data_IF_293832762588
#
_entry.id   IF_293832762588
#
_cell.length_a   1.000
_cell.length_b   1.000
_cell.length_c   1.000
_cell.angle_alpha   90.00
_cell.angle_beta   90.00
_cell.angle_gamma   90.00
#
_symmetry.space_group_name_H-M   'P 1'
#
loop_
_entity.id
_entity.type
_entity.pdbx_description
1 polymer ?
#
# COMPACT_ATOMS: atom_id res chain seq x y z
N UNK A 1 -23.39 42.08 -71.23
CA UNK A 1 -22.74 40.40 -70.83
C UNK A 1 -21.60 40.81 -70.10
N UNK A 2 -20.91 41.86 -69.76
CA UNK A 2 -19.64 41.32 -69.33
C UNK A 2 -19.87 41.50 -68.09
N UNK A 3 -20.41 42.80 -67.68
CA UNK A 3 -20.63 43.49 -66.19
C UNK A 3 -21.61 41.95 -65.28
N UNK A 4 -22.21 41.22 -66.02
CA UNK A 4 -23.04 40.32 -65.50
C UNK A 4 -21.82 39.14 -64.90
N UNK A 5 -20.74 38.80 -65.64
CA UNK A 5 -19.55 38.27 -65.44
C UNK A 5 -18.83 38.41 -64.06
N UNK A 6 -18.87 39.98 -63.76
CA UNK A 6 -17.62 39.96 -62.92
C UNK A 6 -18.43 40.26 -61.78
N UNK A 7 -19.73 39.81 -61.71
CA UNK A 7 -20.61 40.53 -60.49
C UNK A 7 -20.72 39.53 -59.90
N UNK A 8 -21.06 37.68 -60.58
CA UNK A 8 -20.90 36.71 -60.47
C UNK A 8 -19.44 36.32 -59.86
N UNK A 9 -18.46 36.44 -60.11
CA UNK A 9 -17.04 35.89 -59.72
C UNK A 9 -16.78 36.27 -58.14
N UNK A 10 -17.24 37.91 -58.14
CA UNK A 10 -16.97 38.48 -56.82
C UNK A 10 -17.93 37.86 -55.71
N UNK A 11 -19.02 37.53 -55.58
CA UNK A 11 -20.08 36.72 -54.80
C UNK A 11 -19.68 35.83 -54.74
N UNK A 12 -18.89 34.99 -55.67
CA UNK A 12 -18.24 33.56 -55.25
C UNK A 12 -16.81 33.52 -54.51
N UNK A 13 -16.51 34.64 -54.83
CA UNK A 13 -15.27 34.96 -53.62
C UNK A 13 -15.34 35.21 -52.18
N UNK A 14 -16.11 35.78 -52.32
CA UNK A 14 -16.67 36.39 -50.43
C UNK A 14 -17.52 35.26 -49.81
N UNK A 15 -18.02 33.96 -50.64
CA UNK A 15 -18.57 32.83 -50.08
C UNK A 15 -17.72 31.96 -49.47
N UNK A 16 -16.64 32.05 -50.41
CA UNK A 16 -15.79 31.26 -50.10
C UNK A 16 -14.80 31.63 -49.00
N UNK A 17 -14.55 32.44 -48.94
CA UNK A 17 -13.67 33.68 -47.45
C UNK A 17 -14.66 32.88 -46.55
N UNK A 18 -15.98 33.53 -46.50
CA UNK A 18 -16.78 33.34 -45.43
C UNK A 18 -16.52 31.75 -44.71
N UNK A 19 -16.48 30.80 -45.48
CA UNK A 19 -17.09 29.45 -45.22
C UNK A 19 -15.52 29.06 -44.94
N UNK A 20 -14.56 29.71 -45.33
CA UNK A 20 -12.81 29.01 -44.74
C UNK A 20 -12.85 29.64 -43.60
N UNK A 21 -13.34 31.12 -43.32
CA UNK A 21 -13.23 31.31 -41.97
C UNK A 21 -14.45 30.76 -40.65
N UNK A 22 -14.99 30.69 -41.03
CA UNK A 22 -16.27 29.82 -40.35
C UNK A 22 -15.91 28.02 -40.18
N UNK A 23 -15.44 27.34 -40.82
CA UNK A 23 -14.96 26.01 -40.46
C UNK A 23 -14.08 26.30 -39.90
N UNK A 24 -12.64 27.06 -39.78
CA UNK A 24 -11.70 27.16 -38.98
C UNK A 24 -11.80 27.85 -37.59
N UNK A 25 -12.91 28.89 -37.88
CA UNK A 25 -13.44 29.16 -36.35
C UNK A 25 -13.52 28.09 -35.67
N UNK A 26 -14.62 27.33 -36.32
CA UNK A 26 -15.40 26.43 -35.17
C UNK A 26 -14.29 25.09 -35.08
N UNK A 27 -13.44 24.58 -35.39
CA UNK A 27 -12.45 23.74 -35.00
C UNK A 27 -11.40 24.75 -34.33
N UNK A 28 -10.97 25.79 -34.06
CA UNK A 28 -10.26 26.14 -33.38
C UNK A 28 -11.37 26.69 -31.56
N UNK A 29 -12.45 26.71 -31.83
CA UNK A 29 -13.13 26.46 -30.68
C UNK A 29 -13.10 25.43 -29.78
N UNK A 30 -13.16 24.33 -30.63
CA UNK A 30 -13.28 22.94 -30.28
C UNK A 30 -11.91 22.64 -29.74
N UNK A 31 -10.96 23.22 -29.98
CA UNK A 31 -9.91 23.18 -29.56
C UNK A 31 -9.58 23.74 -28.43
N UNK A 32 -10.15 25.04 -28.08
CA UNK A 32 -9.80 25.63 -26.71
C UNK A 32 -11.11 24.90 -26.05
N UNK A 33 -12.00 24.65 -26.43
CA UNK A 33 -13.00 24.05 -25.20
C UNK A 33 -12.34 22.32 -24.96
N UNK A 34 -11.36 21.80 -25.96
CA UNK A 34 -10.81 20.82 -24.94
C UNK A 34 -9.79 20.87 -24.11
N UNK A 35 -8.96 22.02 -24.68
CA UNK A 35 -7.93 22.38 -23.74
C UNK A 35 -8.48 22.69 -22.72
N UNK A 36 -9.52 23.50 -22.24
CA UNK A 36 -10.25 24.14 -21.42
C UNK A 36 -11.00 23.08 -20.53
N UNK A 37 -11.25 22.20 -21.04
CA UNK A 37 -11.50 20.54 -20.21
C UNK A 37 -10.20 19.95 -19.65
N UNK A 38 -8.97 20.20 -19.95
CA UNK A 38 -7.92 19.54 -19.83
C UNK A 38 -7.46 19.96 -18.46
N UNK A 39 -7.57 21.50 -18.51
CA UNK A 39 -6.89 22.17 -17.48
C UNK A 39 -7.93 22.31 -15.96
N UNK A 40 -9.27 21.87 -16.48
CA UNK A 40 -9.41 21.92 -15.13
C UNK A 40 -9.70 20.45 -14.23
N UNK A 41 -9.21 19.65 -15.00
CA UNK A 41 -8.91 18.23 -14.07
C UNK A 41 -7.26 18.16 -13.15
N UNK A 42 -6.66 19.39 -12.90
CA UNK A 42 -5.77 20.04 -11.64
C UNK A 42 -6.64 20.31 -10.65
N UNK A 43 -7.26 19.51 -10.46
CA UNK A 43 -7.25 19.68 -8.35
C UNK A 43 -6.14 19.26 -7.91
N UNK A 44 -5.34 20.15 -7.31
CA UNK A 44 -4.46 19.57 -6.40
C UNK A 44 -5.05 19.19 -4.72
N UNK A 45 -5.16 17.98 -5.10
CA UNK A 45 -5.62 17.41 -4.40
C UNK A 45 -4.32 17.09 -2.93
N UNK A 46 -4.85 17.70 -1.86
CA UNK A 46 -3.65 17.95 -1.02
C UNK A 46 -3.13 16.25 -0.63
N UNK A 47 -1.67 16.22 -1.34
CA UNK A 47 -0.83 14.81 -1.21
C UNK A 47 -0.50 14.77 0.13
N UNK A 48 -0.53 14.97 0.93
CA UNK A 48 -0.48 14.84 2.66
C UNK A 48 -1.80 14.41 3.15
N UNK A 49 -3.26 14.63 2.73
CA UNK A 49 -4.49 14.20 3.40
C UNK A 49 -4.47 12.60 3.62
N UNK A 50 -3.59 11.77 2.95
CA UNK A 50 -3.65 10.50 2.52
C UNK A 50 -2.55 9.96 3.05
N UNK A 51 -1.87 10.36 3.78
CA UNK A 51 0.01 9.73 4.56
C UNK A 51 -0.82 9.47 5.43
N UNK A 52 0.22 8.32 5.87
CA UNK A 52 -0.20 7.21 6.69
C UNK A 52 0.48 8.13 7.91
N UNK A 53 -0.40 8.31 9.33
CA UNK A 53 0.01 8.71 10.26
C UNK A 53 1.26 8.28 11.27
N UNK A 54 2.28 8.09 11.75
CA UNK A 54 2.92 7.76 12.81
C UNK A 54 2.28 6.79 13.77
N UNK A 55 0.99 7.48 14.19
CA UNK A 55 0.34 6.45 15.03
C UNK A 55 -0.65 5.35 14.30
N UNK A 56 -0.93 5.41 13.15
CA UNK A 56 -2.00 4.65 12.61
C UNK A 56 -0.98 3.70 12.20
N UNK A 57 0.24 3.84 11.74
CA UNK A 57 1.14 2.94 11.55
C UNK A 57 1.70 2.12 12.45
N UNK A 58 1.82 2.76 13.51
CA UNK A 58 1.90 2.34 14.87
C UNK A 58 0.91 0.95 15.17
N UNK A 59 -0.50 1.30 15.38
CA UNK A 59 -1.78 0.65 15.78
C UNK A 59 -1.61 -0.74 14.95
N UNK A 60 -1.43 -0.43 13.80
CA UNK A 60 -1.42 -1.59 12.28
C UNK A 60 -0.33 -2.83 13.19
N UNK A 61 0.89 -2.16 12.70
CA UNK A 61 2.61 -2.55 13.00
C UNK A 61 2.31 -3.39 14.28
N UNK A 62 1.86 -2.88 15.40
CA UNK A 62 1.81 -3.55 16.44
C UNK A 62 0.79 -4.81 16.88
N UNK A 63 -0.40 -4.40 16.21
CA UNK A 63 -1.43 -5.58 16.31
C UNK A 63 -0.58 -6.64 15.75
N UNK A 64 -0.22 -6.33 14.86
CA UNK A 64 0.13 -7.47 14.02
C UNK A 64 1.30 -8.47 14.59
N UNK A 65 2.52 -7.77 14.86
CA UNK A 65 3.09 -7.97 16.05
C UNK A 65 2.99 -8.79 16.85
N UNK A 66 2.06 -8.25 17.87
CA UNK A 66 1.45 -9.41 18.51
C UNK A 66 0.91 -10.29 18.32
N UNK A 67 0.19 -10.27 16.84
CA UNK A 67 -0.22 -11.65 16.23
C UNK A 67 0.71 -12.67 16.06
N UNK A 68 1.83 -12.01 15.31
CA UNK A 68 2.85 -12.86 15.02
C UNK A 68 3.66 -13.48 16.62
N UNK A 69 3.85 -13.05 17.20
CA UNK A 69 4.39 -13.45 18.53
C UNK A 69 3.64 -14.56 19.22
N UNK A 70 2.29 -14.58 19.03
CA UNK A 70 1.19 -15.68 19.30
C UNK A 70 1.41 -17.35 18.64
N UNK A 71 1.86 -16.67 17.54
CA UNK A 71 1.81 -17.82 15.92
C UNK A 71 3.11 -18.63 16.29
N UNK A 72 4.24 -17.78 16.82
CA UNK A 72 5.70 -18.06 16.80
C UNK A 72 5.97 -18.75 18.04
N UNK A 73 4.82 -18.67 19.11
CA UNK A 73 5.01 -19.58 20.18
C UNK A 73 4.11 -20.45 19.99
N UNK A 74 3.13 -20.89 19.12
CA UNK A 74 2.66 -21.98 18.85
C UNK A 74 3.76 -22.93 17.61
N UNK A 75 4.24 -22.28 17.27
CA UNK A 75 5.71 -22.71 16.08
C UNK A 75 6.62 -23.46 17.29
N UNK A 76 6.96 -22.74 18.11
CA UNK A 76 7.93 -23.24 19.43
C UNK A 76 7.06 -24.80 20.05
N UNK A 77 6.11 -24.92 20.31
CA UNK A 77 5.45 -25.87 20.72
C UNK A 77 5.47 -27.36 19.63
N UNK A 78 5.84 -27.04 18.84
CA UNK A 78 5.98 -27.98 17.73
C UNK A 78 7.11 -28.99 17.62
N UNK A 79 7.77 -30.09 18.56
CA UNK A 79 8.71 -31.01 19.16
C UNK A 79 9.23 -31.66 17.55
N UNK A 80 8.04 -31.83 17.06
CA UNK A 80 7.96 -33.27 16.10
C UNK A 80 9.41 -32.92 15.00
N UNK A 81 9.94 -31.86 14.49
CA UNK A 81 10.73 -31.37 13.30
C UNK A 81 11.48 -30.47 14.22
N UNK A 82 12.60 -30.46 14.34
CA UNK A 82 13.66 -29.35 14.93
C UNK A 82 13.59 -27.79 14.26
N UNK A 83 13.66 -27.85 12.93
CA UNK A 83 13.41 -26.55 12.89
C UNK A 83 12.05 -25.63 13.24
N UNK A 84 11.23 -26.24 13.85
CA UNK A 84 10.38 -25.05 13.58
C UNK A 84 10.69 -24.56 15.01
N UNK A 85 10.70 -25.23 15.97
CA UNK A 85 11.19 -24.10 17.68
C UNK A 85 12.85 -22.98 17.43
N UNK A 86 13.93 -23.33 16.22
CA UNK A 86 14.62 -23.20 15.81
C UNK A 86 14.33 -21.54 15.13
N UNK A 87 13.34 -22.07 13.99
CA UNK A 87 13.01 -20.48 13.99
C UNK A 87 12.39 -20.04 14.42
N UNK A 88 10.88 -20.43 15.38
CA UNK A 88 10.19 -19.63 16.57
C UNK A 88 10.88 -18.86 17.15
N UNK A 89 12.05 -19.56 17.76
CA UNK A 89 13.34 -18.33 18.99
C UNK A 89 13.97 -17.17 18.21
N UNK A 90 14.37 -17.47 16.69
CA UNK A 90 14.96 -16.49 15.96
C UNK A 90 14.06 -15.76 15.61
N UNK A 91 12.87 -15.60 15.18
CA UNK A 91 11.63 -14.88 15.45
C UNK A 91 11.05 -13.79 16.42
N UNK A 92 10.65 -14.80 17.40
CA UNK A 92 10.75 -14.11 18.46
C UNK A 92 12.24 -13.39 19.22
N UNK A 93 13.27 -13.40 18.52
CA UNK A 93 14.15 -11.96 19.09
C UNK A 93 14.25 -11.33 17.99
N UNK A 94 14.06 -11.18 16.90
CA UNK A 94 13.79 -10.21 15.58
C UNK A 94 12.53 -9.27 16.51
N UNK A 95 11.45 -9.45 16.30
CA UNK A 95 10.31 -9.20 16.86
C UNK A 95 10.41 -8.47 17.78
N UNK A 96 10.87 -9.11 19.01
CA UNK A 96 11.31 -7.82 20.31
C UNK A 96 12.18 -6.85 19.16
N UNK A 97 13.61 -7.25 18.40
CA UNK A 97 14.67 -5.98 18.26
C UNK A 97 13.34 -5.11 17.15
N UNK A 98 12.35 -5.19 16.32
CA UNK A 98 11.29 -4.68 15.86
C UNK A 98 10.63 -3.77 16.75
N UNK A 99 10.25 -4.33 17.87
CA UNK A 99 9.59 -3.30 18.39
C UNK A 99 10.33 -2.32 19.01
N UNK A 100 11.42 -2.90 19.57
CA UNK A 100 12.33 -1.40 20.44
C UNK A 100 12.73 -0.59 19.36
N UNK A 101 12.99 -0.54 18.14
CA UNK A 101 13.33 0.09 17.28
C UNK A 101 12.16 0.99 17.11
N UNK A 102 10.85 0.31 16.41
CA UNK A 102 10.08 1.13 16.41
C UNK A 102 9.08 2.01 17.10
N UNK A 103 9.11 1.46 18.61
CA UNK A 103 9.08 2.40 19.37
C UNK A 103 9.80 4.04 19.58
N UNK A 104 11.60 3.42 19.31
CA UNK A 104 12.23 4.59 19.53
C UNK A 104 11.93 5.23 18.33
N UNK A 105 11.47 5.10 17.06
CA UNK A 105 11.49 5.77 15.70
C UNK A 105 9.71 6.89 16.16
N UNK A 106 9.03 5.95 16.71
CA UNK A 106 7.47 6.74 16.82
C UNK A 106 7.69 7.67 17.81
N UNK A 107 8.61 7.56 18.54
CA UNK A 107 9.02 8.25 19.84
C UNK A 107 7.99 7.63 21.14
N UNK A 108 7.41 6.77 21.25
CA UNK A 108 6.65 5.82 22.64
C UNK A 108 8.07 5.24 23.16
N UNK A 109 7.45 5.72 24.45
CA UNK A 109 8.75 5.20 25.49
C UNK A 109 7.98 4.07 26.52
N UNK A 110 6.79 4.11 26.30
CA UNK A 110 6.40 2.98 27.52
C UNK A 110 5.62 1.53 26.64
N UNK A 111 5.69 0.66 27.45
CA UNK A 111 5.31 -0.51 26.70
C UNK A 111 4.04 -1.14 26.50
N UNK A 112 3.15 0.30 27.20
CA UNK A 112 1.58 -0.20 27.63
C UNK A 112 0.99 0.42 26.00
N UNK A 113 1.45 -0.53 25.24
CA UNK A 113 0.71 -0.46 23.77
C UNK A 113 -0.50 -1.06 24.33
N UNK A 114 -1.76 -0.93 24.70
CA UNK A 114 -3.28 -0.81 24.60
C UNK A 114 -3.78 -1.17 23.07
N UNK A 115 -3.11 -0.96 21.89
CA UNK A 115 -3.27 -2.16 20.52
C UNK A 115 -3.22 -3.27 21.27
N UNK A 116 -4.89 -4.00 20.65
CA UNK A 116 -5.17 -5.20 21.22
C UNK A 116 -4.51 -5.59 19.40
N UNK A 117 -4.81 -7.34 19.72
CA UNK A 117 -4.25 -8.19 18.22
C UNK A 117 -6.32 -7.96 17.64
N UNK A 118 -6.26 -7.52 16.53
CA UNK A 118 -7.61 -7.65 16.27
C UNK A 118 -8.66 -8.99 16.36
N UNK A 119 -9.90 -8.58 15.97
CA UNK A 119 -10.86 -9.46 16.56
C UNK A 119 -10.82 -10.84 15.43
N UNK A 120 -11.13 -10.53 14.27
CA UNK A 120 -10.52 -11.31 13.18
C UNK A 120 -9.24 -12.34 13.50
N UNK A 121 -7.99 -11.78 13.40
CA UNK A 121 -6.65 -12.79 14.16
C UNK A 121 -6.93 -13.68 14.92
N UNK A 122 -7.41 -13.15 16.67
CA UNK A 122 -7.60 -13.77 17.38
C UNK A 122 -8.96 -15.13 17.35
N UNK A 123 -9.65 -14.82 16.48
CA UNK A 123 -11.09 -15.44 15.95
C UNK A 123 -9.91 -16.52 15.22
N UNK A 124 -9.09 -16.81 14.31
CA UNK A 124 -8.23 -17.10 13.39
C UNK A 124 -7.21 -18.54 14.16
N UNK A 125 -6.80 -17.23 15.67
CA UNK A 125 -5.90 -18.68 16.76
C UNK A 125 -6.73 -19.10 17.33
N UNK A 126 -7.96 -18.78 17.67
CA UNK A 126 -9.28 -19.77 18.04
C UNK A 126 -9.39 -20.98 17.48
N UNK A 127 -9.20 -20.92 16.09
CA UNK A 127 -9.83 -21.89 15.02
C UNK A 127 -8.82 -22.70 14.70
N UNK A 128 -7.22 -22.47 15.04
CA UNK A 128 -6.37 -23.13 14.35
C UNK A 128 -6.22 -23.75 15.88
N UNK A 129 -6.08 -23.82 17.37
CA UNK A 129 -6.35 -24.65 18.03
C UNK A 129 -7.25 -25.88 18.37
N UNK A 130 -8.43 -25.80 17.44
CA UNK A 130 -8.82 -26.81 17.06
C UNK A 130 -8.41 -28.27 16.31
N UNK A 131 -7.97 -27.23 15.52
CA UNK A 131 -7.10 -28.31 14.80
C UNK A 131 -6.54 -29.50 15.15
N UNK A 132 -5.61 -30.48 14.79
CA UNK A 132 -4.32 -31.23 15.26
C UNK A 132 -3.73 -31.93 14.51
N UNK A 133 -2.52 -32.16 14.73
CA UNK A 133 -1.50 -33.25 13.89
C UNK A 133 -1.13 -32.10 12.84
N UNK A 134 -1.11 -33.39 11.57
CA UNK A 134 -0.81 -32.07 10.21
C UNK A 134 -1.65 -31.07 10.13
N UNK A 135 -2.70 -31.22 10.17
CA UNK A 135 -3.65 -30.08 9.88
C UNK A 135 -3.66 -28.89 10.94
N UNK A 136 -3.00 -29.11 11.74
CA UNK A 136 -2.74 -27.99 12.92
C UNK A 136 -1.39 -27.21 12.10
N UNK A 137 -0.33 -27.80 11.85
CA UNK A 137 1.01 -27.55 11.23
C UNK A 137 0.72 -27.07 10.26
N UNK A 138 0.04 -27.65 9.36
CA UNK A 138 -0.35 -26.39 7.99
C UNK A 138 -0.87 -25.30 8.22
N UNK A 139 -1.80 -25.04 9.03
CA UNK A 139 -2.53 -24.27 8.57
C UNK A 139 -1.93 -23.00 9.61
N UNK A 140 -1.11 -23.16 10.71
CA UNK A 140 -0.03 -22.61 11.45
C UNK A 140 1.06 -22.28 10.54
N UNK A 141 1.38 -22.72 10.31
CA UNK A 141 2.29 -21.86 9.01
C UNK A 141 1.80 -21.09 7.59
N UNK A 142 0.79 -21.87 6.99
CA UNK A 142 -0.19 -20.76 6.21
C UNK A 142 -0.54 -18.87 7.53
N UNK A 143 -1.21 -19.84 8.27
CA UNK A 143 -1.35 -18.13 9.25
C UNK A 143 0.06 -17.49 9.28
N UNK A 144 1.11 -18.10 9.74
CA UNK A 144 2.57 -17.20 9.69
C UNK A 144 2.61 -16.48 8.82
N UNK A 145 2.98 -17.41 7.41
CA UNK A 145 3.23 -16.44 6.17
C UNK A 145 2.39 -15.19 5.67
N UNK A 146 1.03 -15.34 6.22
CA UNK A 146 0.38 -14.08 5.93
C UNK A 146 -0.13 -13.47 7.00
N UNK A 147 0.28 -13.89 7.59
CA UNK A 147 1.06 -12.66 8.65
C UNK A 147 2.37 -11.56 8.41
N UNK A 148 2.93 -12.24 7.71
CA UNK A 148 4.62 -11.67 7.39
C UNK A 148 4.42 -11.31 5.95
N UNK A 149 3.47 -11.53 5.33
CA UNK A 149 3.17 -10.77 4.18
C UNK A 149 2.13 -9.48 4.77
N UNK A 150 1.37 -9.38 5.66
CA UNK A 150 0.72 -8.41 5.77
C UNK A 150 1.82 -7.15 6.83
N UNK A 151 2.39 -7.62 7.50
CA UNK A 151 3.54 -6.98 8.13
C UNK A 151 4.28 -6.08 6.54
N UNK A 152 4.73 -7.01 5.98
CA UNK A 152 5.14 -6.40 4.69
C UNK A 152 4.48 -5.56 4.23
N UNK A 153 3.24 -5.47 3.47
CA UNK A 153 1.84 -4.57 3.15
C UNK A 153 2.00 -3.36 4.03
N UNK A 154 2.10 -3.64 5.15
CA UNK A 154 2.18 -2.28 6.13
C UNK A 154 3.44 -1.31 5.89
N UNK A 155 4.76 -1.87 5.57
CA UNK A 155 6.22 -1.11 5.23
C UNK A 155 5.90 -0.47 4.01
N UNK A 156 5.22 -1.42 2.90
CA UNK A 156 5.47 -1.06 1.49
C UNK A 156 3.88 0.21 1.55
N UNK A 157 3.22 0.36 2.17
CA UNK A 157 2.38 1.35 2.27
C UNK A 157 3.04 2.69 2.89
N UNK A 158 3.99 2.16 3.92
CA UNK A 158 5.00 3.30 4.34
C UNK A 158 5.65 3.82 3.55
N UNK A 159 6.40 3.21 2.96
CA UNK A 159 7.44 3.83 2.11
C UNK A 159 7.22 4.31 0.81
N UNK A 160 5.65 3.85 0.22
CA UNK A 160 5.27 4.92 -0.53
C UNK A 160 5.18 6.29 -1.02
N UNK A 161 4.99 6.47 -1.77
CA UNK A 161 5.07 8.45 -2.19
C UNK A 161 4.09 8.71 -1.64
N UNK A 162 3.15 8.33 -1.29
CA UNK A 162 1.79 8.81 -0.10
C UNK A 162 2.05 8.33 0.65
N UNK A 163 2.68 7.28 1.35
CA UNK A 163 3.25 6.99 2.56
C UNK A 163 3.32 7.66 3.85
N UNK A 164 4.35 6.79 4.68
CA UNK A 164 4.27 7.59 6.26
C UNK A 164 4.35 9.63 5.61
N UNK A 165 3.80 10.19 6.73
CA UNK A 165 4.20 11.12 6.74
C UNK A 165 5.66 11.66 7.40
N UNK A 166 5.97 10.84 8.25
CA UNK A 166 7.50 11.19 9.04
C UNK A 166 8.82 10.68 8.63
N UNK A 167 9.12 10.98 7.79
CA UNK A 167 10.60 10.62 6.72
C UNK A 167 11.33 9.75 7.64
N UNK A 168 11.21 9.97 8.88
CA UNK A 168 12.08 8.90 9.75
C UNK A 168 11.41 7.37 9.88
N UNK A 169 10.20 7.26 9.73
CA UNK A 169 9.44 6.19 9.82
C UNK A 169 9.17 5.84 8.60
N UNK A 170 9.20 6.42 7.43
CA UNK A 170 9.57 5.77 6.41
C UNK A 170 10.38 5.18 5.67
N UNK A 171 11.99 6.01 6.12
CA UNK A 171 12.81 5.12 5.35
C UNK A 171 13.54 4.30 6.48
N UNK A 172 13.22 3.94 7.85
CA UNK A 172 12.92 2.89 8.92
C UNK A 172 12.46 1.66 8.26
N UNK A 173 10.67 1.89 7.87
CA UNK A 173 10.42 0.93 7.34
C UNK A 173 10.70 0.26 6.26
N UNK A 174 10.96 1.03 4.91
CA UNK A 174 12.33 0.78 4.43
C UNK A 174 13.53 -0.27 4.67
N UNK A 175 14.20 0.08 5.33
CA UNK A 175 15.30 -0.26 6.08
C UNK A 175 15.17 -1.78 6.57
N UNK A 176 13.80 -2.35 7.27
CA UNK A 176 13.02 -3.39 7.23
C UNK A 176 12.82 -3.81 6.66
N UNK A 177 12.65 -3.50 5.43
CA UNK A 177 11.93 -5.05 4.34
C UNK A 177 13.00 -5.74 4.30
N UNK A 178 14.42 -5.90 4.23
CA UNK A 178 15.30 -7.07 3.78
C UNK A 178 14.79 -8.31 4.87
N UNK A 179 15.21 -7.72 6.11
CA UNK A 179 14.57 -8.26 7.45
C UNK A 179 13.18 -9.17 7.62
N UNK A 180 12.18 -8.52 7.34
CA UNK A 180 10.81 -8.81 6.65
C UNK A 180 10.62 -9.64 5.89
N UNK A 181 11.37 -9.92 4.43
CA UNK A 181 11.31 -10.70 3.64
C UNK A 181 12.23 -11.99 3.61
N UNK A 182 12.88 -12.06 4.39
CA UNK A 182 13.92 -13.00 5.03
C UNK A 182 13.28 -14.03 6.01
N UNK A 183 12.37 -13.37 7.23
CA UNK A 183 11.46 -14.14 7.78
C UNK A 183 10.37 -14.58 7.20
N UNK A 184 9.72 -14.00 6.27
CA UNK A 184 8.72 -14.22 5.00
C UNK A 184 9.69 -16.61 4.26
N UNK A 185 10.64 -16.14 4.01
CA UNK A 185 11.15 -16.90 3.09
C UNK A 185 11.75 -18.54 4.01
N UNK A 186 12.26 -17.92 5.23
CA UNK A 186 12.53 -18.98 6.46
C UNK A 186 11.29 -19.67 6.35
N UNK A 187 10.00 -18.92 7.13
CA UNK A 187 8.72 -19.82 6.92
C UNK A 187 8.16 -20.17 5.82
N UNK A 188 8.04 -20.00 4.50
CA UNK A 188 7.57 -20.74 3.41
C UNK A 188 8.16 -21.93 3.54
N UNK A 189 10.04 -22.57 3.87
CA UNK A 189 11.04 -23.25 3.64
C UNK A 189 10.06 -24.63 4.58
N UNK A 190 9.01 -24.29 5.44
CA UNK A 190 8.25 -25.28 6.55
C UNK A 190 6.99 -25.86 5.82
N UNK A 191 6.90 -25.07 5.04
CA UNK A 191 5.53 -25.92 4.24
C UNK A 191 5.63 -27.51 3.55
#
# INVERSE_FOLDING_TARGET
MLLRIKQTTMDTQYSFQANLFSLNYWRIMQAFFCCWLLCTSCHKEDTGAYALSSEAFYAMAVSEQKYQQLLNEELSKITSHVRFPEIAKQRIEKSKKYMSELNSVVGVFAEDSSTAIGDENMERLIRLRKLAGDNFKKELVRMTIESDQQLISIHVRAVSPTGAKDPRLRDWAEQMMPTLTENLAEIQLLR
#
